data_IF_610483012633
#
_entry.id   IF_610483012633
#
_cell.length_a   1.000
_cell.length_b   1.000
_cell.length_c   1.000
_cell.angle_alpha   90.00
_cell.angle_beta   90.00
_cell.angle_gamma   90.00
#
_symmetry.space_group_name_H-M   'P 1'
#
loop_
_entity.id
_entity.type
_entity.pdbx_description
1 polymer ?
#
# COMPACT_ATOMS: atom_id res chain seq x y z
N UNK A 1 17.63 11.51 6.95
CA UNK A 1 16.96 10.98 5.42
C UNK A 1 17.01 9.90 5.23
N UNK A 2 15.61 9.61 4.79
CA UNK A 2 16.00 7.64 4.16
C UNK A 2 16.98 7.86 2.90
N UNK A 3 17.78 7.36 2.34
CA UNK A 3 18.89 6.98 1.35
C UNK A 3 18.26 7.49 -0.31
N UNK A 4 16.86 6.70 -0.09
CA UNK A 4 16.06 6.53 -1.58
C UNK A 4 14.84 7.35 -1.33
N UNK A 5 14.47 8.26 0.15
CA UNK A 5 13.09 8.83 -0.09
C UNK A 5 12.04 7.74 0.22
N UNK A 6 11.89 6.59 0.64
CA UNK A 6 10.59 5.52 1.15
C UNK A 6 10.00 6.23 2.23
N UNK A 7 8.26 5.95 1.79
CA UNK A 7 6.82 6.26 2.98
C UNK A 7 6.69 4.99 3.42
N UNK A 8 5.87 5.79 4.44
CA UNK A 8 4.69 4.67 4.83
C UNK A 8 5.53 3.31 5.57
N UNK A 9 6.77 3.57 5.96
CA UNK A 9 7.19 2.44 7.11
C UNK A 9 6.75 1.45 7.68
N UNK A 10 6.47 0.14 7.53
CA UNK A 10 5.68 -0.88 8.56
C UNK A 10 6.99 -2.26 8.92
N UNK A 11 6.95 -1.99 10.65
CA UNK A 11 7.55 -3.44 10.97
C UNK A 11 6.56 -4.93 10.09
N UNK A 12 7.42 -5.92 9.71
CA UNK A 12 6.45 -6.94 9.64
C UNK A 12 6.54 -7.91 11.71
N UNK A 13 6.10 -8.93 11.46
CA UNK A 13 5.36 -9.26 12.73
C UNK A 13 6.57 -9.61 13.86
N UNK A 14 7.92 -10.54 13.11
CA UNK A 14 8.94 -10.40 13.77
C UNK A 14 9.62 -9.87 14.38
N UNK A 15 9.40 -7.88 13.66
CA UNK A 15 10.58 -7.03 13.54
C UNK A 15 11.85 -7.31 12.99
N UNK A 16 11.98 -8.38 12.21
CA UNK A 16 12.86 -8.67 11.27
C UNK A 16 12.80 -7.93 10.10
N UNK A 17 11.62 -7.72 9.46
CA UNK A 17 11.86 -6.92 8.60
C UNK A 17 10.85 -5.70 8.40
N UNK A 18 11.67 -4.61 7.67
CA UNK A 18 10.61 -3.12 7.69
C UNK A 18 10.39 -3.05 6.03
N UNK A 19 9.00 -2.98 5.59
CA UNK A 19 7.93 -2.74 4.41
C UNK A 19 8.28 -1.05 4.64
N UNK A 20 8.10 -1.05 3.39
CA UNK A 20 7.58 1.11 2.95
C UNK A 20 7.72 0.65 1.14
N UNK A 21 6.88 1.78 0.97
CA UNK A 21 6.93 2.16 -0.51
C UNK A 21 7.84 3.28 -0.91
N UNK A 22 8.53 2.70 -1.65
CA UNK A 22 9.43 4.05 -2.63
C UNK A 22 9.17 5.13 -3.73
N UNK A 23 9.45 5.77 -3.93
CA UNK A 23 9.46 6.29 -4.49
C UNK A 23 8.47 6.32 -6.23
N UNK A 24 9.53 5.52 -6.42
CA UNK A 24 8.70 4.85 -7.91
C UNK A 24 7.35 3.80 -7.75
N UNK A 25 6.95 3.91 -6.68
CA UNK A 25 5.38 3.29 -5.86
C UNK A 25 5.64 1.53 -5.67
N UNK A 26 6.92 1.21 -5.63
CA UNK A 26 7.05 -0.40 -5.69
C UNK A 26 6.75 -0.67 -4.15
N UNK A 27 6.52 -1.39 -3.39
CA UNK A 27 6.75 -1.75 -1.85
C UNK A 27 7.93 -2.47 -1.90
N UNK A 28 8.86 -1.88 -1.39
CA UNK A 28 10.07 -2.73 -0.66
C UNK A 28 10.06 -3.59 0.71
N UNK A 29 11.37 -4.48 0.41
CA UNK A 29 11.77 -5.10 2.03
C UNK A 29 12.72 -4.84 2.68
N UNK A 30 13.48 -4.11 3.42
CA UNK A 30 14.54 -4.45 4.01
C UNK A 30 14.46 -4.92 5.36
N UNK A 31 15.57 -6.41 5.30
CA UNK A 31 15.61 -7.07 6.93
C UNK A 31 16.63 -6.29 7.91
N UNK A 32 15.90 -6.38 8.94
CA UNK A 32 16.90 -5.41 9.82
C UNK A 32 17.46 -6.74 10.86
N UNK A 33 18.36 -6.34 11.44
CA UNK A 33 18.98 -7.25 12.48
C UNK A 33 19.90 -6.23 13.12
N UNK A 34 19.11 -6.17 14.94
CA UNK A 34 19.66 -5.63 15.53
C UNK A 34 20.35 -6.23 17.02
N UNK A 35 21.49 -6.18 17.46
CA UNK A 35 22.19 -6.69 18.61
C UNK A 35 22.05 -5.19 19.87
N UNK A 36 22.70 -6.00 20.98
CA UNK A 36 22.87 -5.05 21.85
C UNK A 36 23.70 -3.48 21.28
N UNK A 37 25.21 -3.94 20.42
CA UNK A 37 26.15 -3.08 19.69
C UNK A 37 25.69 -2.43 18.27
N UNK A 38 25.25 -3.36 17.46
CA UNK A 38 25.21 -3.58 16.51
C UNK A 38 23.23 -2.96 15.96
N UNK A 39 23.08 -2.76 14.41
CA UNK A 39 22.26 -2.74 13.95
C UNK A 39 22.54 -2.31 12.72
N UNK A 40 21.65 -3.15 12.01
CA UNK A 40 22.70 -3.90 10.55
C UNK A 40 21.23 -3.38 9.43
N UNK A 41 21.21 -3.16 8.33
CA UNK A 41 20.34 -3.51 7.36
C UNK A 41 20.74 -3.84 5.96
N UNK A 42 19.81 -4.41 5.33
CA UNK A 42 20.05 -5.08 3.82
C UNK A 42 19.61 -4.14 2.75
N UNK A 43 20.41 -4.28 1.64
CA UNK A 43 19.81 -3.31 0.71
C UNK A 43 18.27 -3.49 0.83
N UNK A 44 17.49 -2.81 0.20
CA UNK A 44 15.85 -3.07 0.12
C UNK A 44 15.80 -3.69 -0.73
N UNK A 45 14.86 -4.59 -1.05
CA UNK A 45 14.61 -5.48 -2.40
C UNK A 45 13.12 -5.26 -2.76
N UNK A 46 12.90 -5.13 -3.95
CA UNK A 46 11.26 -4.99 -4.59
C UNK A 46 10.59 -6.19 -3.90
N UNK A 47 9.50 -5.93 -3.67
CA UNK A 47 8.46 -6.99 -3.52
C UNK A 47 6.92 -7.08 -4.96
N UNK A 48 6.68 -5.49 -4.94
CA UNK A 48 6.07 -5.39 -5.93
C UNK A 48 5.13 -4.14 -6.50
N UNK A 49 4.41 -3.76 -7.77
CA UNK A 49 4.05 -2.74 -7.45
C UNK A 49 2.49 -2.66 -6.84
N UNK A 50 2.63 -0.89 -5.61
CA UNK A 50 1.89 -1.12 -4.51
C UNK A 50 0.49 -0.61 -4.88
N UNK A 51 0.42 0.22 -6.49
CA UNK A 51 -0.67 1.03 -6.83
C UNK A 51 -1.32 1.40 -5.65
N UNK A 52 -0.93 2.47 -4.67
CA UNK A 52 -1.65 2.74 -3.37
C UNK A 52 -2.43 4.12 -4.42
N UNK A 53 -3.91 3.96 -3.73
CA UNK A 53 -4.83 5.30 -3.88
C UNK A 53 -4.00 6.44 -3.86
N UNK A 54 -4.14 7.44 -4.53
CA UNK A 54 -3.64 8.83 -4.80
C UNK A 54 -2.82 8.44 -4.69
N UNK A 55 -1.59 7.68 -5.02
CA UNK A 55 -0.70 7.44 -5.24
C UNK A 55 0.85 7.84 -3.96
N UNK A 56 1.75 8.10 -4.44
CA UNK A 56 3.28 8.25 -2.93
C UNK A 56 3.09 9.63 -2.55
N UNK A 57 1.96 10.16 -2.99
CA UNK A 57 1.75 11.98 -2.41
C UNK A 57 0.78 11.58 -1.39
N UNK A 58 0.09 11.01 -0.89
CA UNK A 58 -1.29 10.49 -0.22
C UNK A 58 -0.14 9.86 0.96
N UNK A 59 -0.21 10.59 1.76
CA UNK A 59 0.12 10.79 3.12
C UNK A 59 -0.66 10.99 4.53
N UNK A 60 -2.18 11.34 3.91
CA UNK A 60 -3.06 11.65 5.08
C UNK A 60 -3.61 10.37 5.38
N UNK A 61 -3.23 8.72 5.33
CA UNK A 61 -4.23 7.52 5.38
C UNK A 61 -3.11 6.39 5.05
N UNK A 62 -2.84 5.60 6.30
CA UNK A 62 -2.53 3.93 5.61
C UNK A 62 -2.60 3.83 4.13
N UNK A 63 -2.26 3.72 3.42
CA UNK A 63 -2.65 3.23 1.90
C UNK A 63 -1.67 1.70 2.46
N UNK A 64 -1.38 1.04 3.18
CA UNK A 64 -1.44 -0.59 3.38
C UNK A 64 -1.04 -1.02 4.79
N UNK A 65 -1.60 -2.22 4.99
CA UNK A 65 -1.08 -3.03 6.16
C UNK A 65 -0.63 -4.63 6.08
N UNK A 66 0.53 -4.95 6.82
CA UNK A 66 0.83 -6.15 6.85
C UNK A 66 0.22 -7.09 8.03
N UNK A 67 0.24 -8.26 7.42
CA UNK A 67 -0.33 -9.11 8.69
C UNK A 67 0.44 -10.15 9.06
N UNK A 68 0.06 -10.57 10.16
CA UNK A 68 1.26 -11.39 11.08
C UNK A 68 2.19 -13.14 10.19
N UNK A 69 1.40 -13.05 9.16
CA UNK A 69 1.91 -14.34 8.13
C UNK A 69 2.03 -13.95 6.92
N UNK A 70 2.61 -12.65 6.71
CA UNK A 70 3.53 -11.91 5.31
C UNK A 70 2.61 -11.61 4.07
N UNK A 71 1.18 -11.50 4.69
CA UNK A 71 -0.13 -11.06 3.53
C UNK A 71 -0.35 -9.13 3.67
N UNK A 72 -0.41 -8.87 2.68
CA UNK A 72 -0.87 -7.26 2.71
C UNK A 72 -2.11 -6.68 2.14
N UNK A 73 -2.55 -6.26 3.13
CA UNK A 73 -3.83 -5.20 2.58
C UNK A 73 -3.23 -3.81 1.95
N UNK A 74 -3.93 -3.80 0.83
CA UNK A 74 -3.92 -2.58 0.06
C UNK A 74 -4.94 -2.07 -0.08
N UNK A 75 -4.83 -0.55 0.06
CA UNK A 75 -5.81 -0.12 -0.76
C UNK A 75 -5.63 1.27 -2.26
N UNK A 76 -6.75 0.04 -3.08
CA UNK A 76 -6.08 0.47 -4.64
C UNK A 76 -7.40 1.15 -4.84
N UNK A 77 -6.96 1.96 -6.39
CA UNK A 77 -8.41 2.76 -6.44
C UNK A 77 -9.34 1.45 -7.64
N UNK A 78 -10.41 1.21 -7.07
CA UNK A 78 -11.09 0.39 -7.79
C UNK A 78 -10.93 1.20 -9.59
N UNK A 79 -11.00 -0.25 -10.07
CA UNK A 79 -10.50 0.25 -11.21
C UNK A 79 -12.22 0.97 -12.29
N UNK A 80 -12.38 2.12 -12.18
CA UNK A 80 -13.39 2.25 -13.54
C UNK A 80 -14.61 0.95 -13.95
N UNK A 81 -14.83 0.51 -12.61
CA UNK A 81 -15.99 -0.72 -13.19
C UNK A 81 -16.98 0.18 -14.12
N UNK A 82 -16.66 -0.12 -15.74
CA UNK A 82 -17.78 0.49 -16.45
C UNK A 82 -18.59 1.23 -15.88
N UNK A 83 -18.55 2.58 -15.76
CA UNK A 83 -19.81 3.03 -14.74
C UNK A 83 -21.46 2.41 -15.11
N UNK A 84 -21.91 1.09 -14.43
CA UNK A 84 -23.11 1.00 -15.08
C UNK A 84 -24.05 1.96 -15.03
N UNK A 85 -24.59 2.27 -16.09
CA UNK A 85 -25.36 4.02 -16.35
C UNK A 85 -26.43 3.21 -15.44
N UNK A 86 -26.52 4.47 -14.54
CA UNK A 86 -27.43 5.05 -13.80
C UNK A 86 -28.76 5.24 -14.65
N UNK A 87 -29.74 4.22 -14.58
CA UNK A 87 -31.08 4.52 -15.46
C UNK A 87 -31.81 5.29 -15.05
N UNK A 88 -32.50 6.67 -14.71
CA UNK A 88 -33.37 7.36 -14.60
C UNK A 88 -34.58 7.20 -14.90
N UNK A 89 -35.57 6.55 -14.62
CA UNK A 89 -36.65 7.39 -14.84
C UNK A 89 -37.56 7.72 -14.36
N UNK A 90 -37.89 9.50 -15.37
CA UNK A 90 -38.63 10.37 -14.73
C UNK A 90 -39.87 10.08 -15.44
N UNK A 91 -40.81 10.98 -14.85
CA UNK A 91 -42.38 10.39 -14.88
C UNK A 91 -42.99 8.67 -15.06
N UNK A 92 -42.33 8.02 -14.22
CA UNK A 92 -43.02 6.87 -14.91
C UNK A 92 -44.31 6.58 -14.48
N UNK A 93 -44.72 5.97 -15.20
CA UNK A 93 -46.61 5.76 -15.25
C UNK A 93 -46.55 4.17 -15.60
N UNK A 94 -47.22 3.05 -14.44
CA UNK A 94 -47.02 2.02 -14.68
C UNK A 94 -48.42 1.56 -16.03
N UNK A 95 -48.26 0.90 -16.39
CA UNK A 95 -49.90 -0.20 -17.04
C UNK A 95 -50.63 -0.86 -16.19
N UNK A 96 -52.34 -0.15 -16.38
CA UNK A 96 -52.84 -1.13 -15.25
C UNK A 96 -52.87 -2.80 -15.34
#
# INVERSE_FOLDING_TARGET
MSTNGGIEPRWGADVKELYFIAPDGKLMAASVSASSANFETTTPVPLFPARVAGGVTNLFRPQYAVSRDGRFLINQLAEESTATPITLILNWKPTP
#
